data_IF_523680670384
#
_entry.id   IF_523680670384
#
_cell.length_a   1.000
_cell.length_b   1.000
_cell.length_c   1.000
_cell.angle_alpha   90.00
_cell.angle_beta   90.00
_cell.angle_gamma   90.00
#
_symmetry.space_group_name_H-M   'P 1'
#
loop_
_entity.id
_entity.type
_entity.pdbx_description
1 polymer ?
#
# COMPACT_ATOMS: atom_id res chain seq x y z
N UNK A 1 -0.45 0.73 -4.31
CA UNK A 1 -0.81 -0.42 -3.36
C UNK A 1 -2.31 -0.72 -2.84
N UNK A 2 -2.62 0.52 -2.61
CA UNK A 2 -4.12 -0.07 -2.39
C UNK A 2 -5.13 -0.17 -3.04
N UNK A 3 -4.72 0.42 -4.44
CA UNK A 3 -5.66 -0.01 -5.70
C UNK A 3 -5.37 -1.49 -6.00
N UNK A 4 -3.66 -1.87 -5.85
CA UNK A 4 -3.20 -3.22 -6.55
C UNK A 4 -3.62 -4.54 -5.78
N UNK A 5 -4.20 -3.69 -4.45
CA UNK A 5 -4.86 -4.77 -3.50
C UNK A 5 -6.41 -5.19 -3.44
N UNK A 6 -6.87 -4.00 -4.11
CA UNK A 6 -8.41 -4.07 -4.57
C UNK A 6 -8.42 -4.69 -6.05
N UNK A 7 -8.04 -4.69 -6.48
CA UNK A 7 -7.73 -4.98 -7.95
C UNK A 7 -7.76 -6.77 -8.20
N UNK A 8 -6.44 -6.91 -7.25
CA UNK A 8 -6.37 -8.29 -7.38
C UNK A 8 -6.48 -9.27 -6.53
N UNK A 9 -8.05 -8.70 -5.40
CA UNK A 9 -8.52 -9.21 -4.33
C UNK A 9 -8.98 -10.64 -4.35
N UNK A 10 -9.77 -10.77 -6.09
CA UNK A 10 -10.63 -12.01 -6.13
C UNK A 10 -9.47 -13.09 -7.11
N UNK A 11 -8.05 -12.29 -7.11
CA UNK A 11 -7.09 -13.59 -8.03
C UNK A 11 -6.74 -14.22 -7.09
N UNK A 12 -7.64 -15.25 -6.26
CA UNK A 12 -7.26 -16.89 -5.64
C UNK A 12 -6.46 -17.48 -6.12
N UNK A 13 -5.50 -18.29 -5.33
CA UNK A 13 -4.84 -19.03 -6.36
C UNK A 13 -4.45 -20.40 -5.71
N UNK A 14 -3.68 -21.68 -5.81
CA UNK A 14 -3.77 -22.65 -5.17
C UNK A 14 -3.12 -22.60 -3.58
N UNK A 15 -3.88 -23.63 -2.40
CA UNK A 15 -3.12 -23.37 -1.27
C UNK A 15 -1.84 -23.92 -1.62
N UNK A 16 -0.76 -24.15 -0.69
CA UNK A 16 0.42 -25.40 -0.41
C UNK A 16 0.30 -26.64 -0.63
N UNK A 17 0.01 -27.22 -1.69
CA UNK A 17 -0.34 -28.58 -1.72
C UNK A 17 -1.54 -28.49 -3.07
N UNK A 18 -1.83 -27.67 -3.47
CA UNK A 18 -2.88 -27.67 -4.91
C UNK A 18 -2.28 -27.55 -5.87
N UNK A 19 -2.38 -27.81 -6.97
CA UNK A 19 -2.36 -27.65 -8.72
C UNK A 19 -2.39 -26.33 -9.06
N UNK A 20 -1.54 -25.35 -9.08
CA UNK A 20 -2.11 -24.01 -9.49
C UNK A 20 -1.00 -23.10 -9.40
N UNK A 21 -1.08 -22.07 -9.92
CA UNK A 21 -0.11 -20.58 -9.59
C UNK A 21 -0.57 -20.21 -8.31
N UNK A 22 0.11 -19.82 -7.29
CA UNK A 22 0.08 -18.83 -5.72
C UNK A 22 -0.76 -17.60 -6.24
N UNK A 23 -1.54 -18.11 -5.08
CA UNK A 23 -2.40 -16.70 -4.73
C UNK A 23 -1.49 -15.41 -5.03
N UNK A 24 -2.10 -14.25 -5.25
CA UNK A 24 -1.78 -12.54 -4.77
C UNK A 24 -1.54 -12.15 -3.59
N UNK A 25 -0.09 -11.91 -3.20
CA UNK A 25 0.25 -11.76 -1.86
C UNK A 25 -0.15 -10.09 -1.68
N UNK A 26 -0.88 -10.03 -0.58
CA UNK A 26 -1.31 -8.28 -0.55
C UNK A 26 0.27 -7.50 0.20
N UNK A 27 0.23 -6.52 -0.55
CA UNK A 27 1.26 -6.07 0.28
C UNK A 27 0.41 -4.45 1.20
N UNK A 28 0.98 -4.21 1.93
CA UNK A 28 1.11 -3.18 3.39
C UNK A 28 2.26 -1.96 2.84
N UNK A 29 1.73 -0.38 3.51
CA UNK A 29 2.52 0.27 3.67
C UNK A 29 3.47 0.09 4.74
N UNK A 30 4.91 0.31 5.28
CA UNK A 30 5.91 0.22 6.68
C UNK A 30 5.97 2.19 6.64
N UNK A 31 5.45 2.60 7.25
CA UNK A 31 6.15 4.28 7.47
C UNK A 31 7.07 4.48 8.36
N UNK A 32 8.52 4.61 8.31
CA UNK A 32 9.13 4.89 9.40
C UNK A 32 9.63 6.88 9.43
N UNK A 33 10.09 7.19 10.44
CA UNK A 33 10.58 7.73 10.72
C UNK A 33 11.87 8.21 11.05
N UNK A 34 12.64 8.70 9.74
CA UNK A 34 14.06 8.49 9.69
C UNK A 34 14.66 9.29 11.10
N UNK A 35 15.79 8.75 11.94
CA UNK A 35 16.82 9.55 13.09
C UNK A 35 17.26 10.77 12.42
N UNK A 36 17.85 10.81 11.04
CA UNK A 36 18.36 12.11 10.55
C UNK A 36 17.33 13.31 10.20
N UNK A 37 15.60 12.82 10.60
CA UNK A 37 15.02 13.37 10.09
C UNK A 37 14.27 13.12 8.59
N UNK A 38 12.71 13.42 8.58
CA UNK A 38 12.41 13.14 7.12
C UNK A 38 11.17 11.37 7.93
N UNK A 39 10.75 10.77 6.53
CA UNK A 39 9.75 9.90 6.75
C UNK A 39 10.35 8.90 5.61
N UNK A 40 10.76 7.58 5.82
CA UNK A 40 10.67 6.57 4.56
C UNK A 40 9.32 5.91 4.42
N UNK A 41 9.00 5.12 3.12
CA UNK A 41 7.75 4.17 3.32
C UNK A 41 8.60 3.25 2.54
N UNK A 42 8.25 2.00 3.28
CA UNK A 42 8.80 0.76 2.47
C UNK A 42 7.47 -0.32 2.02
N UNK A 43 7.17 -0.78 0.81
CA UNK A 43 6.15 -2.04 0.71
C UNK A 43 6.94 -3.41 1.00
N UNK A 44 6.44 -4.10 1.63
CA UNK A 44 6.18 -4.91 2.55
C UNK A 44 4.99 -6.28 2.60
N UNK A 45 4.91 -7.48 1.92
CA UNK A 45 4.28 -8.55 2.24
C UNK A 45 3.20 -8.58 3.35
N UNK A 46 2.13 -8.25 3.56
CA UNK A 46 1.12 -8.51 4.54
C UNK A 46 1.15 -9.99 5.24
N UNK A 47 1.21 -9.88 6.12
CA UNK A 47 1.39 -11.51 6.97
C UNK A 47 0.18 -11.56 7.79
N UNK A 48 -0.40 -12.83 7.41
CA UNK A 48 -0.88 -13.79 7.05
C UNK A 48 -0.96 -13.13 5.78
N UNK A 49 0.07 -13.70 4.42
CA UNK A 49 0.09 -13.42 2.67
C UNK A 49 -1.77 -13.94 2.49
N UNK A 50 -2.35 -14.92 2.64
CA UNK A 50 -3.24 -15.10 2.40
C UNK A 50 -4.09 -16.33 3.06
N UNK A 51 -5.55 -15.85 2.92
CA UNK A 51 -6.38 -16.77 4.30
C UNK A 51 -7.09 -17.88 3.42
N UNK A 52 -7.51 -19.41 4.50
CA UNK A 52 -8.34 -19.88 3.30
C UNK A 52 -9.55 -19.90 3.46
N UNK A 53 -10.04 -20.20 1.54
CA UNK A 53 -11.36 -19.57 1.42
C UNK A 53 -12.29 -20.96 0.78
N UNK A 54 -13.04 -21.04 0.88
CA UNK A 54 -13.74 -22.37 0.57
C UNK A 54 -14.03 -22.18 -1.05
N UNK A 55 -13.77 -22.85 -1.84
CA UNK A 55 -14.22 -22.64 -3.24
C UNK A 55 -14.19 -24.30 -4.05
N UNK A 56 -15.41 -25.39 -3.74
CA UNK A 56 -15.14 -26.57 -4.50
C UNK A 56 -14.77 -26.52 -6.18
N UNK A 57 -15.58 -25.93 -6.68
CA UNK A 57 -15.54 -25.33 -8.29
C UNK A 57 -14.51 -25.10 -8.65
N UNK A 58 -13.57 -24.55 -7.90
CA UNK A 58 -12.28 -24.14 -8.56
C UNK A 58 -11.36 -24.88 -8.76
N UNK A 59 -10.37 -24.78 -9.90
CA UNK A 59 -9.41 -25.72 -10.76
C UNK A 59 -8.15 -25.78 -9.40
N UNK A 60 -8.43 -24.85 -9.28
CA UNK A 60 -7.28 -24.49 -7.61
C UNK A 60 -7.49 -24.61 -6.46
N UNK A 61 -8.38 -25.51 -6.20
CA UNK A 61 -8.41 -26.40 -4.86
C UNK A 61 -8.02 -27.13 -4.47
N UNK A 62 -7.59 -27.67 -3.25
CA UNK A 62 -7.37 -28.80 -2.87
C UNK A 62 -7.86 -30.00 -2.85
N UNK A 63 -7.48 -31.24 -2.16
CA UNK A 63 -8.53 -32.64 -1.71
C UNK A 63 -9.37 -32.29 -1.02
N UNK A 64 -9.67 -31.17 -0.31
CA UNK A 64 -10.96 -30.44 0.53
C UNK A 64 -11.70 -28.93 0.01
N UNK A 65 -11.55 -28.78 -1.24
CA UNK A 65 -12.25 -27.94 -1.88
C UNK A 65 -11.70 -26.36 -1.51
N UNK A 66 -10.82 -26.44 -0.72
CA UNK A 66 -10.16 -24.77 -0.11
C UNK A 66 -9.05 -24.19 -1.35
N UNK A 67 -8.99 -23.03 -1.80
CA UNK A 67 -8.27 -22.16 -2.29
C UNK A 67 -7.59 -21.08 -1.21
N UNK A 68 -6.26 -20.51 -1.76
CA UNK A 68 -5.94 -19.49 -0.80
C UNK A 68 -6.43 -18.29 -1.15
N UNK A 69 -6.92 -17.10 -0.67
CA UNK A 69 -7.34 -16.44 -1.23
C UNK A 69 -5.94 -15.03 -0.51
N UNK A 70 -6.32 -14.10 -1.74
CA UNK A 70 -5.48 -12.99 -0.71
C UNK A 70 -6.13 -12.12 0.69
N UNK A 71 -5.24 -11.71 1.28
CA UNK A 71 -5.57 -11.60 2.54
C UNK A 71 -6.39 -9.51 2.43
N UNK A 72 -7.36 -9.47 1.84
CA UNK A 72 -7.41 -7.91 1.27
C UNK A 72 -8.91 -7.53 2.20
N UNK A 73 -8.84 -6.10 3.09
CA UNK A 73 -10.22 -6.09 3.30
C UNK A 73 -10.47 -4.94 2.49
N UNK A 74 -11.57 -4.56 2.26
CA UNK A 74 -11.47 -3.15 0.99
C UNK A 74 -12.16 -2.36 2.07
N UNK A 75 -12.50 -1.91 3.70
CA UNK A 75 -12.28 -0.75 4.68
C UNK A 75 -10.94 -0.82 5.11
N UNK A 76 -10.12 -1.08 5.17
CA UNK A 76 -9.06 -1.37 5.19
C UNK A 76 -8.43 -0.50 4.17
N UNK A 77 -8.69 -0.92 2.92
CA UNK A 77 -7.70 -0.62 1.91
C UNK A 77 -8.58 0.81 1.38
N UNK A 78 -9.79 1.17 1.84
CA UNK A 78 -10.47 2.54 1.80
C UNK A 78 -9.66 3.61 2.64
N UNK A 79 -9.36 2.91 3.79
CA UNK A 79 -8.80 4.09 4.44
C UNK A 79 -6.79 4.23 4.11
N UNK A 80 -6.66 2.87 4.12
CA UNK A 80 -5.12 3.12 3.32
C UNK A 80 -5.15 4.35 2.57
N UNK A 81 -6.20 4.24 1.44
CA UNK A 81 -6.24 4.98 0.34
C UNK A 81 -6.33 6.44 0.70
N UNK A 82 -7.42 7.00 1.79
CA UNK A 82 -7.52 7.94 2.03
C UNK A 82 -6.40 8.38 3.13
N UNK A 83 -5.62 7.88 3.67
CA UNK A 83 -4.13 8.39 4.24
C UNK A 83 -2.93 8.59 3.33
N UNK A 84 -2.92 7.19 2.01
CA UNK A 84 -2.50 7.97 1.28
C UNK A 84 -2.43 9.50 0.41
N UNK A 85 -3.71 9.80 0.27
CA UNK A 85 -3.88 10.85 -0.21
C UNK A 85 -3.72 11.90 0.76
N UNK A 86 -3.99 12.25 2.13
CA UNK A 86 -3.96 13.19 3.27
C UNK A 86 -2.16 13.26 2.92
N UNK A 87 -1.13 12.06 3.48
CA UNK A 87 0.12 12.36 3.52
C UNK A 87 0.65 12.74 2.15
N UNK A 88 -0.17 12.68 0.70
CA UNK A 88 0.32 13.36 -0.36
C UNK A 88 -0.02 14.78 -0.53
N UNK A 89 -0.75 15.23 0.03
CA UNK A 89 -1.60 16.72 0.01
C UNK A 89 -0.64 17.38 1.30
N UNK A 90 -0.66 16.29 1.89
CA UNK A 90 1.00 17.10 3.30
C UNK A 90 2.19 16.97 2.69
N UNK A 91 2.73 16.42 2.21
CA UNK A 91 3.89 16.24 1.83
C UNK A 91 4.16 17.77 0.43
N UNK A 92 3.25 18.02 -0.27
CA UNK A 92 2.65 18.96 -1.14
C UNK A 92 2.85 20.38 -0.36
N UNK A 93 1.95 20.50 0.23
CA UNK A 93 1.96 21.34 0.77
C UNK A 93 3.22 21.92 1.73
N UNK A 94 4.38 20.80 2.29
CA UNK A 94 5.52 20.71 3.02
C UNK A 94 6.69 21.43 1.54
N UNK A 95 6.15 21.05 0.45
CA UNK A 95 7.27 21.67 -0.46
C UNK A 95 6.54 23.29 -0.63
N UNK A 96 5.36 23.11 -0.55
CA UNK A 96 4.86 24.94 -1.50
C UNK A 96 5.26 25.03 0.12
N UNK A 97 5.15 25.30 1.05
CA UNK A 97 5.86 26.59 2.28
C UNK A 97 7.39 26.54 2.19
N UNK A 98 7.95 25.62 1.83
CA UNK A 98 9.94 25.67 1.31
C UNK A 98 9.84 26.76 0.39
N UNK A 99 8.94 26.68 -0.64
CA UNK A 99 8.73 26.77 -2.01
C UNK A 99 8.71 28.80 -1.29
N UNK A 100 7.64 28.92 -0.78
CA UNK A 100 7.22 30.42 -0.51
C UNK A 100 7.95 30.95 0.37
N UNK A 101 8.81 30.69 1.02
CA UNK A 101 9.90 30.68 2.12
C UNK A 101 11.16 31.37 1.51
N UNK A 102 11.78 30.30 0.59
CA UNK A 102 12.78 30.84 -0.51
C UNK A 102 12.62 31.85 -1.49
N UNK A 103 11.23 32.06 -2.05
CA UNK A 103 10.83 33.40 -2.38
C UNK A 103 10.46 34.50 -1.64
N UNK A 104 10.40 34.58 -0.42
CA UNK A 104 10.35 35.54 0.57
C UNK A 104 11.83 35.81 1.25
N UNK A 105 12.60 34.93 1.08
CA UNK A 105 14.01 35.19 1.42
C UNK A 105 14.81 35.84 0.39
N UNK A 106 14.67 35.34 -0.93
CA UNK A 106 15.04 36.02 -2.43
C UNK A 106 14.98 37.75 -2.06
N UNK A 107 13.32 37.63 -2.04
CA UNK A 107 12.90 38.82 -2.03
C UNK A 107 13.69 39.96 -0.79
N UNK A 108 14.01 39.51 -0.01
CA UNK A 108 14.60 40.41 1.27
C UNK A 108 16.07 40.61 0.96
N UNK A 109 16.79 39.83 0.30
CA UNK A 109 18.07 40.23 -0.13
C UNK A 109 17.68 41.21 -1.60
N UNK A 110 17.11 41.19 -2.55
CA UNK A 110 16.88 41.80 -3.61
C UNK A 110 16.56 43.34 -2.99
N UNK A 111 15.93 43.50 -1.84
CA UNK A 111 15.49 44.46 -1.37
C UNK A 111 16.56 45.49 -0.59
N UNK A 112 17.46 44.96 -0.55
CA UNK A 112 19.03 45.56 0.12
C UNK A 112 20.09 45.81 -0.68
N UNK A 113 19.72 45.90 -1.63
CA UNK A 113 20.56 46.40 -2.56
C UNK A 113 20.55 47.68 -3.65
#
# INVERSE_FOLDING_TARGET
MAASNIANMTSGGAVKGGNGPAPYTAQTVQQEANADGGTSATAIPKNPPFVPSYAPDSPFANSEGVIGAPNVDLAEEAVNLSLAETTYKANIKTIQTASDMMDELLDAFDKRV
#
